data_IF_814385674548
#
_entry.id   IF_814385674548
#
_cell.length_a   1.000
_cell.length_b   1.000
_cell.length_c   1.000
_cell.angle_alpha   90.00
_cell.angle_beta   90.00
_cell.angle_gamma   90.00
#
_symmetry.space_group_name_H-M   'P 1'
#
loop_
_entity.id
_entity.type
_entity.pdbx_description
1 polymer ?
#
# COMPACT_ATOMS: atom_id res chain seq x y z
N UNK A 1 -6.42 -15.93 21.27
CA UNK A 1 -7.26 -15.74 20.05
C UNK A 1 -6.73 -14.47 19.42
N UNK A 2 -6.74 -14.79 17.93
CA UNK A 2 -6.00 -13.40 17.30
C UNK A 2 -7.30 -12.68 17.19
N UNK A 3 -7.21 -11.09 16.94
CA UNK A 3 -8.18 -10.17 16.92
C UNK A 3 -7.73 -9.86 15.51
N UNK A 4 -9.61 -9.35 14.69
CA UNK A 4 -9.35 -9.17 13.47
C UNK A 4 -9.07 -7.81 13.45
N UNK A 5 -8.71 -7.51 12.62
CA UNK A 5 -8.20 -5.96 12.43
C UNK A 5 -8.58 -4.97 11.31
N UNK A 6 -9.39 -4.04 11.51
CA UNK A 6 -10.37 -3.11 10.39
C UNK A 6 -9.66 -2.00 10.12
N UNK A 7 -8.99 -1.72 9.10
CA UNK A 7 -8.75 -0.41 8.18
C UNK A 7 -9.31 -0.15 6.75
N UNK A 8 -9.20 1.34 6.49
CA UNK A 8 -9.78 1.66 5.36
C UNK A 8 -8.91 2.68 5.22
N UNK A 9 -8.71 3.73 5.58
CA UNK A 9 -7.67 5.03 5.00
C UNK A 9 -6.10 4.67 5.02
N UNK A 10 -5.44 5.14 4.16
CA UNK A 10 -3.99 5.19 4.45
C UNK A 10 -3.70 5.92 5.88
N UNK A 11 -4.05 6.76 5.82
CA UNK A 11 -3.85 8.02 7.13
C UNK A 11 -4.38 7.48 8.77
N UNK A 12 -5.16 6.69 8.16
CA UNK A 12 -5.85 5.87 9.53
C UNK A 12 -4.78 4.78 10.36
N UNK A 13 -5.01 3.93 11.55
CA UNK A 13 -4.38 2.89 11.90
C UNK A 13 -4.64 2.05 11.42
N UNK A 14 -3.25 1.13 11.16
CA UNK A 14 -3.27 -0.13 10.10
C UNK A 14 -2.92 0.64 8.55
N UNK A 15 -2.94 1.89 8.00
CA UNK A 15 -2.51 2.63 6.81
C UNK A 15 -2.19 1.96 6.04
N UNK A 16 -0.97 1.48 6.57
CA UNK A 16 -0.03 0.45 6.09
C UNK A 16 -0.19 -0.56 5.15
N UNK A 17 -1.31 -0.98 5.60
CA UNK A 17 -1.87 -2.38 4.93
C UNK A 17 -2.61 -1.76 3.27
N UNK A 18 -2.71 -0.45 3.40
CA UNK A 18 -3.72 0.01 2.03
C UNK A 18 -2.18 -0.11 0.87
N UNK A 19 -2.57 -0.75 -0.75
CA UNK A 19 -1.76 0.07 -1.37
C UNK A 19 -1.71 1.38 -1.92
N UNK A 20 -2.38 1.66 -0.75
CA UNK A 20 -2.58 3.47 -1.45
C UNK A 20 -1.59 4.11 -0.31
N UNK A 21 -0.69 3.25 0.48
CA UNK A 21 0.46 3.52 1.21
C UNK A 21 1.34 3.92 0.91
N UNK A 22 1.99 5.51 0.92
CA UNK A 22 2.90 5.73 0.83
C UNK A 22 4.28 5.04 0.69
N UNK A 23 4.29 4.13 0.44
CA UNK A 23 5.91 3.26 0.87
C UNK A 23 6.52 2.76 -1.14
N UNK A 24 7.39 3.65 -0.95
CA UNK A 24 8.04 3.50 -2.29
C UNK A 24 8.56 2.26 -2.31
N UNK A 25 7.93 1.39 -3.64
CA UNK A 25 8.53 -0.16 -3.61
C UNK A 25 9.42 0.26 -5.23
N UNK A 26 10.26 -1.09 -5.35
CA UNK A 26 11.17 -1.17 -6.44
C UNK A 26 11.04 -2.33 -7.17
N UNK A 27 9.91 -2.34 -8.72
CA UNK A 27 9.90 -3.20 -9.43
C UNK A 27 9.87 -2.77 -10.94
N UNK A 28 10.13 -3.63 -11.44
CA UNK A 28 10.81 -3.60 -13.39
C UNK A 28 11.70 -2.74 -13.14
N UNK A 29 12.59 -2.64 -12.49
CA UNK A 29 13.54 -1.42 -12.81
C UNK A 29 12.93 -0.07 -12.57
N UNK A 30 11.71 0.31 -11.88
CA UNK A 30 11.36 1.55 -11.98
C UNK A 30 11.33 1.47 -10.39
N UNK A 31 11.22 2.67 -9.43
CA UNK A 31 10.76 3.07 -8.00
C UNK A 31 9.06 3.60 -8.44
N UNK A 32 8.68 3.24 -7.90
CA UNK A 32 6.60 3.63 -7.50
C UNK A 32 6.28 4.25 -6.35
N UNK A 33 5.78 5.26 -6.70
CA UNK A 33 5.54 5.77 -5.38
C UNK A 33 4.19 4.84 -3.70
N UNK A 34 3.26 3.82 -5.08
CA UNK A 34 2.87 3.16 -4.04
C UNK A 34 2.57 1.57 -4.93
N UNK A 35 2.30 0.84 -4.71
CA UNK A 35 1.88 -0.15 -5.31
C UNK A 35 0.81 0.00 -6.45
N UNK A 36 -0.49 0.74 -5.75
CA UNK A 36 -1.29 0.80 -6.71
C UNK A 36 -1.05 1.74 -8.27
N UNK A 37 0.00 2.72 -7.71
CA UNK A 37 0.78 2.88 -9.35
C UNK A 37 1.24 1.80 -10.37
N UNK A 38 2.24 1.10 -9.43
CA UNK A 38 2.17 0.10 -10.49
C UNK A 38 1.00 -0.67 -11.51
N UNK A 39 0.19 -1.42 -10.13
CA UNK A 39 -0.57 -2.19 -10.39
C UNK A 39 -1.85 -1.29 -11.89
N UNK A 40 -1.85 -0.10 -11.57
CA UNK A 40 -2.86 0.68 -12.90
C UNK A 40 -1.93 0.99 -14.01
N UNK A 41 -0.37 0.62 -13.95
CA UNK A 41 0.02 0.95 -14.76
C UNK A 41 1.30 -0.49 -16.11
N UNK A 42 0.23 -1.44 -15.80
CA UNK A 42 0.31 -2.74 -16.29
C UNK A 42 -0.55 -3.37 -16.94
#
# INVERSE_FOLDING_TARGET
>A
MSAVIEFYLPADPYGELSNFAPFPILLGGKRWPTSEHDFQAQ
#
